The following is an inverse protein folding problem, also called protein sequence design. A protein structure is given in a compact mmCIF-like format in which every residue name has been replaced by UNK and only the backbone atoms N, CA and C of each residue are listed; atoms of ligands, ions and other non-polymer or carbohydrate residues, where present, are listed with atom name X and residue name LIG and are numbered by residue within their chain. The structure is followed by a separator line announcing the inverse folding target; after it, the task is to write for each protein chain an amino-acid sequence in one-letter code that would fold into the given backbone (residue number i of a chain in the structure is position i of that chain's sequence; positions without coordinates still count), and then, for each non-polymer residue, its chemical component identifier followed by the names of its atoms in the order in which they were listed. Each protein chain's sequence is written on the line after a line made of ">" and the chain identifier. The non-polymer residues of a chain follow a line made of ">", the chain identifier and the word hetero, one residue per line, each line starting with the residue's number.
data_IF_005851090938
#
_entry.id   IF_005851090938
#
_cell.length_a   1.000
_cell.length_b   1.000
_cell.length_c   1.000
_cell.angle_alpha   90.00
_cell.angle_beta   90.00
_cell.angle_gamma   90.00
#
_symmetry.space_group_name_H-M   'P 1'
#
loop_
_entity.id
_entity.type
_entity.pdbx_description
1 polymer ?
#
# COMPACT_ATOMS: atom_id res chain seq x y z
N UNK A 1 14.32 -7.22 20.10
CA UNK A 1 13.40 -7.07 19.63
C UNK A 1 12.37 -8.06 18.71
N UNK A 2 11.28 -8.38 17.99
CA UNK A 2 11.28 -9.93 17.55
C UNK A 2 10.88 -9.07 16.55
N UNK A 3 11.23 -10.57 15.49
CA UNK A 3 11.66 -10.14 14.03
C UNK A 3 10.19 -9.93 12.90
N UNK A 4 10.44 -9.13 11.78
CA UNK A 4 8.97 -9.04 11.34
C UNK A 4 7.84 -10.55 10.94
N UNK A 5 8.79 -11.86 11.31
CA UNK A 5 8.22 -12.97 10.94
C UNK A 5 7.18 -13.53 12.45
N UNK A 6 7.73 -13.61 13.08
CA UNK A 6 7.14 -13.61 14.74
C UNK A 6 6.06 -12.73 15.15
N UNK A 7 6.23 -11.22 14.50
CA UNK A 7 5.03 -10.48 14.57
C UNK A 7 3.87 -10.40 13.76
N UNK A 8 4.06 -10.83 12.72
CA UNK A 8 2.80 -11.29 12.21
C UNK A 8 1.96 -12.88 12.41
N UNK A 9 2.47 -13.27 12.42
CA UNK A 9 2.01 -14.93 12.92
C UNK A 9 1.27 -14.36 14.29
N UNK A 10 2.16 -13.53 15.39
CA UNK A 10 0.81 -13.10 16.66
C UNK A 10 0.17 -12.27 16.22
N UNK A 11 -0.27 -11.45 15.39
CA UNK A 11 -1.19 -10.48 15.35
C UNK A 11 -2.11 -11.24 14.60
N UNK A 12 -1.86 -12.27 13.48
CA UNK A 12 -2.50 -13.30 12.96
C UNK A 12 -3.80 -14.30 13.79
N UNK A 13 -2.87 -14.75 14.58
CA UNK A 13 -3.23 -15.35 15.26
C UNK A 13 -4.05 -14.64 16.38
N UNK A 14 -3.68 -14.14 17.43
CA UNK A 14 -5.18 -12.90 18.20
C UNK A 14 -5.96 -12.29 17.44
N UNK A 15 -6.10 -12.13 15.97
CA UNK A 15 -7.06 -11.64 15.47
C UNK A 15 -7.96 -12.98 15.42
N UNK A 16 -7.35 -13.95 15.14
CA UNK A 16 -8.21 -15.16 14.49
C UNK A 16 -9.05 -15.83 16.09
N UNK A 17 -7.82 -15.91 17.15
CA UNK A 17 -8.78 -15.99 18.60
C UNK A 17 -9.37 -15.04 18.93
N UNK A 18 -9.50 -13.60 18.71
CA UNK A 18 -10.83 -12.89 19.29
C UNK A 18 -11.63 -12.81 17.67
N UNK A 19 -11.84 -13.51 17.14
CA UNK A 19 -12.67 -13.50 16.28
C UNK A 19 -12.91 -12.17 15.21
N UNK A 20 -11.86 -11.26 15.57
CA UNK A 20 -11.86 -9.75 15.03
C UNK A 20 -11.63 -9.94 13.53
N UNK A 21 -11.36 -10.42 13.10
CA UNK A 21 -10.42 -11.17 11.45
C UNK A 21 -12.03 -11.72 10.73
N UNK A 22 -12.38 -11.27 9.15
CA UNK A 22 -13.46 -11.33 8.40
C UNK A 22 -12.52 -12.70 7.55
N UNK A 23 -13.64 -13.89 7.62
CA UNK A 23 -13.29 -14.89 6.74
C UNK A 23 -12.28 -15.83 7.31
N UNK A 24 -12.06 -16.85 6.24
CA UNK A 24 -10.98 -17.64 6.98
C UNK A 24 -9.47 -18.20 6.66
N UNK A 25 -9.08 -17.11 5.70
CA UNK A 25 -7.93 -17.21 5.37
C UNK A 25 -7.31 -15.94 5.75
N UNK A 26 -6.76 -15.86 7.32
CA UNK A 26 -6.16 -14.63 7.84
C UNK A 26 -4.19 -14.59 7.20
N UNK A 27 -3.69 -15.97 7.71
CA UNK A 27 -2.69 -15.98 7.48
C UNK A 27 -2.10 -15.49 5.70
N UNK A 28 -0.57 -14.91 5.65
CA UNK A 28 -0.01 -14.69 4.54
C UNK A 28 -1.22 -13.46 3.93
N UNK A 29 -1.73 -12.93 4.85
CA UNK A 29 -2.43 -11.94 4.26
C UNK A 29 -2.34 -10.62 4.67
N UNK A 30 -2.89 -9.21 4.33
CA UNK A 30 -3.35 -8.76 5.33
C UNK A 30 -4.53 -8.79 5.55
N UNK A 31 -5.15 -8.57 7.13
CA UNK A 31 -6.28 -9.27 7.37
C UNK A 31 -7.28 -8.34 7.12
N UNK A 32 -8.40 -8.68 6.57
CA UNK A 32 -9.92 -8.09 6.13
C UNK A 32 -10.20 -7.86 8.26
N UNK A 33 -10.55 -6.92 8.32
CA UNK A 33 -11.51 -7.01 10.12
C UNK A 33 -12.61 -6.65 10.08
N UNK A 34 -13.55 -6.56 11.29
CA UNK A 34 -14.46 -6.12 11.79
C UNK A 34 -14.60 -4.81 12.03
N UNK A 35 -15.17 -3.56 11.54
CA UNK A 35 -14.93 -2.27 11.52
C UNK A 35 -13.95 -1.73 10.63
N UNK A 36 -14.12 -2.55 9.32
CA UNK A 36 -13.04 -2.30 8.43
C UNK A 36 -13.71 -0.46 7.84
N UNK A 37 -15.29 -0.46 7.52
CA UNK A 37 -15.79 0.29 6.88
C UNK A 37 -15.95 1.53 7.67
N UNK A 38 -15.51 1.60 9.27
CA UNK A 38 -15.51 2.46 10.47
C UNK A 38 -14.26 3.10 10.75
N UNK A 39 -13.23 2.03 10.10
CA UNK A 39 -11.87 2.46 9.78
C UNK A 39 -11.91 3.48 9.09
N UNK A 40 -11.92 3.35 7.74
CA UNK A 40 -12.18 4.09 6.88
C UNK A 40 -12.78 5.41 6.59
N UNK A 41 -14.15 5.73 7.06
CA UNK A 41 -15.15 6.38 7.80
C UNK A 41 -14.45 7.87 8.41
N UNK A 42 -13.29 7.41 9.08
CA UNK A 42 -12.73 8.24 10.05
C UNK A 42 -11.47 8.82 8.74
N UNK A 43 -10.56 8.05 8.12
CA UNK A 43 -10.04 8.16 7.08
C UNK A 43 -10.53 9.94 6.10
N UNK A 44 -11.00 9.57 5.62
CA UNK A 44 -12.73 10.41 4.66
C UNK A 44 -12.70 12.07 5.57
N UNK A 45 -12.08 11.66 6.78
CA UNK A 45 -12.44 13.64 7.23
C UNK A 45 -10.92 13.90 7.50
N UNK A 46 -10.15 13.65 7.16
CA UNK A 46 -8.66 14.20 7.15
C UNK A 46 -8.81 15.09 5.98
N UNK A 47 -7.46 16.37 5.99
CA UNK A 47 -7.30 17.22 5.29
C UNK A 47 -6.50 16.22 4.19
N UNK A 48 -5.53 15.07 4.10
CA UNK A 48 -4.93 14.41 3.41
C UNK A 48 -5.71 13.41 2.40
N UNK A 49 -7.18 13.28 2.55
CA UNK A 49 -7.98 12.33 2.12
C UNK A 49 -8.85 13.59 0.98
N UNK A 50 -9.19 14.72 1.81
CA UNK A 50 -10.45 15.35 1.28
C UNK A 50 -9.44 16.54 0.16
N UNK A 51 -8.07 16.73 0.12
CA UNK A 51 -7.37 17.47 -0.42
C UNK A 51 -7.00 16.30 -1.72
N UNK A 52 -6.96 14.93 -1.64
CA UNK A 52 -6.54 14.05 -2.50
C UNK A 52 -7.19 14.34 -4.11
N UNK A 53 -6.82 13.93 -5.06
CA UNK A 53 -7.49 14.01 -6.47
C UNK A 53 -7.33 12.62 -6.86
N UNK A 54 -5.69 12.67 -6.64
CA UNK A 54 -4.76 11.30 -7.17
C UNK A 54 -4.79 10.01 -6.13
N UNK A 55 -5.25 8.68 -6.02
CA UNK A 55 -4.78 8.06 -4.92
C UNK A 55 -4.24 6.75 -5.66
N UNK A 56 -2.99 7.04 -4.67
CA UNK A 56 -2.16 5.09 -5.18
C UNK A 56 -2.58 4.42 -3.71
N UNK A 57 -3.40 2.92 -4.32
CA UNK A 57 -3.37 1.74 -3.12
C UNK A 57 -3.38 0.48 -3.47
N UNK A 58 -3.08 -0.11 -2.34
CA UNK A 58 -3.06 -1.45 -2.15
C UNK A 58 -4.47 -2.03 -2.62
N UNK A 59 -4.23 -3.25 -3.19
CA UNK A 59 -5.58 -4.37 -3.83
C UNK A 59 -6.03 -4.91 -2.15
N UNK A 60 -5.62 -5.06 -1.11
CA UNK A 60 -5.98 -5.77 -0.16
C UNK A 60 -7.30 -5.61 -0.24
N UNK A 61 -7.96 -6.48 1.03
CA UNK A 61 -9.45 -6.46 1.38
C UNK A 61 -9.57 -5.17 2.56
N UNK A 62 -9.15 -5.03 3.23
CA UNK A 62 -9.40 -3.95 4.52
C UNK A 62 -9.65 -2.38 3.78
N UNK A 63 -8.56 -2.21 2.64
CA UNK A 63 -8.32 -0.66 1.71
C UNK A 63 -9.80 -0.57 0.77
N UNK A 64 -10.61 -1.66 0.53
CA UNK A 64 -12.01 -2.08 -0.31
C UNK A 64 -12.79 -0.32 -0.25
N UNK A 65 -12.88 -0.05 1.31
CA UNK A 65 -14.12 0.74 1.62
C UNK A 65 -13.28 2.37 0.90
N UNK A 66 -11.74 2.62 1.26
CA UNK A 66 -11.11 3.65 0.66
C UNK A 66 -11.45 3.51 -0.81
N UNK A 67 -11.17 2.36 -2.13
CA UNK A 67 -10.93 2.48 -3.17
C UNK A 67 -12.45 2.89 -3.72
N UNK A 68 -13.48 2.98 -3.21
CA UNK A 68 -14.81 2.38 -3.72
C UNK A 68 -14.93 4.11 -3.22
N UNK A 69 -14.58 4.77 -1.95
CA UNK A 69 -15.45 5.97 -1.67
C UNK A 69 -14.35 6.85 -2.66
N UNK A 70 -12.74 6.51 -2.89
CA UNK A 70 -11.77 8.00 -3.86
C UNK A 70 -12.84 7.42 -5.28
N UNK A 71 -13.48 6.46 -6.16
CA UNK A 71 -14.12 6.35 -7.00
C UNK A 71 -15.78 7.32 -6.68
N UNK A 72 -16.20 7.09 -5.95
CA UNK A 72 -17.28 7.82 -5.62
C UNK A 72 -17.29 9.28 -5.30
N UNK A 73 -16.19 9.25 -5.38
CA UNK A 73 -15.98 11.50 -4.92
C UNK A 73 -15.59 11.63 -6.22
N UNK A 74 -14.94 11.42 -7.41
CA UNK A 74 -14.62 11.52 -8.67
C UNK A 74 -12.79 11.13 -8.74
N UNK A 75 -12.29 10.66 -7.53
CA UNK A 75 -10.77 10.93 -7.16
C UNK A 75 -10.29 9.33 -8.35
N UNK A 76 -9.04 9.44 -9.43
CA UNK A 76 -8.57 8.96 -9.69
C UNK A 76 -7.37 7.80 -8.84
N UNK A 77 -7.92 6.69 -9.31
CA UNK A 77 -7.17 5.55 -8.03
C UNK A 77 -6.06 4.74 -8.82
N UNK A 78 -5.21 4.32 -8.62
CA UNK A 78 -4.40 3.57 -8.97
C UNK A 78 -3.62 2.59 -8.60
N UNK A 79 -4.62 0.94 -8.76
CA UNK A 79 -4.31 0.33 -8.07
C UNK A 79 -2.75 -1.21 -8.52
N UNK A 80 -1.80 -1.52 -7.91
CA UNK A 80 -0.61 -2.28 -8.04
C UNK A 80 -1.15 -3.22 -8.37
N UNK A 81 -1.03 -3.94 -9.76
CA UNK A 81 -0.84 -5.14 -10.27
C UNK A 81 -0.78 -6.59 -9.28
N UNK A 82 -1.27 -7.55 -8.91
CA UNK A 82 -0.54 -7.68 -8.01
C UNK A 82 1.13 -8.99 -8.02
N UNK A 83 2.08 -8.58 -7.15
CA UNK A 83 3.35 -8.77 -7.33
C UNK A 83 4.16 -7.96 -8.35
N UNK A 84 3.25 -6.91 -9.34
CA UNK A 84 3.99 -6.30 -9.93
C UNK A 84 4.42 -7.59 -11.72
N UNK A 85 3.58 -8.40 -11.29
CA UNK A 85 3.92 -9.30 -12.59
C UNK A 85 3.87 -8.78 -14.12
N UNK A 86 3.89 -7.46 -14.15
CA UNK A 86 3.65 -7.04 -15.44
C UNK A 86 4.29 -5.63 -15.99
N UNK A 87 4.55 -5.52 -16.86
CA UNK A 87 5.64 -4.23 -16.99
C UNK A 87 4.51 -2.89 -16.93
N UNK A 88 3.01 -3.28 -16.63
CA UNK A 88 1.98 -2.37 -16.83
C UNK A 88 1.28 -2.36 -15.27
N UNK A 89 2.55 -1.75 -14.39
CA UNK A 89 2.77 -2.38 -12.86
C UNK A 89 1.15 -1.73 -12.04
N UNK A 90 0.52 -1.02 -12.92
CA UNK A 90 -0.52 -0.24 -12.13
C UNK A 90 -1.87 -0.64 -13.04
N UNK A 91 -2.98 -0.47 -12.54
CA UNK A 91 -4.57 -0.40 -12.97
C UNK A 91 -5.01 1.03 -12.32
N UNK A 92 -5.26 1.97 -13.43
CA UNK A 92 -5.66 3.07 -13.65
C UNK A 92 -7.47 3.13 -13.58
N UNK A 93 -7.96 3.51 -12.55
CA UNK A 93 -9.42 3.64 -12.66
C UNK A 93 -9.76 5.05 -12.33
N UNK A 94 -10.14 5.48 -13.54
CA UNK A 94 -10.89 7.16 -13.74
C UNK A 94 -12.44 7.10 -13.69
N UNK A 95 -13.02 7.94 -12.72
CA UNK A 95 -13.95 7.54 -12.47
C UNK A 95 -14.98 8.28 -13.44
N UNK A 96 -14.58 9.72 -14.60
CA UNK A 96 -15.06 10.22 -15.83
C UNK A 96 -15.15 9.19 -16.75
N UNK A 97 -14.47 8.21 -17.07
CA UNK A 97 -14.77 7.05 -17.93
C UNK A 97 -15.31 5.62 -17.25
N UNK A 98 -15.43 5.42 -16.16
CA UNK A 98 -15.42 4.70 -15.63
C UNK A 98 -16.90 3.58 -15.93
N UNK A 99 -16.82 2.66 -16.33
CA UNK A 99 -18.08 2.14 -16.86
C UNK A 99 -18.45 0.70 -16.08
N UNK A 100 -18.08 0.91 -14.69
CA UNK A 100 -19.08 -0.09 -13.74
C UNK A 100 -19.26 0.96 -12.15
N UNK A 101 -20.13 0.25 -11.63
CA UNK A 101 -19.76 1.03 -10.15
C UNK A 101 -19.03 1.22 -9.59
N UNK A 102 -18.67 2.26 -8.51
CA UNK A 102 -17.60 1.95 -7.59
C UNK A 102 -17.48 0.54 -7.06
N UNK A 103 -18.06 0.38 -6.52
CA UNK A 103 -18.28 -0.91 -5.53
C UNK A 103 -17.36 -1.95 -6.32
N UNK A 104 -18.06 -1.91 -7.54
CA UNK A 104 -17.67 -3.74 -8.48
C UNK A 104 -16.00 -3.09 -8.84
N UNK A 105 -15.71 -2.06 -9.12
CA UNK A 105 -14.61 -1.36 -9.55
C UNK A 105 -13.12 -1.41 -8.52
N UNK A 106 -13.53 -1.12 -7.51
CA UNK A 106 -13.05 -1.32 -5.98
C UNK A 106 -12.23 -2.69 -6.12
N UNK A 107 -12.43 -3.80 -6.52
CA UNK A 107 -12.08 -4.86 -6.42
C UNK A 107 -11.45 -5.17 -7.22
N UNK A 108 -10.33 -6.06 -6.87
CA UNK A 108 -9.35 -6.77 -7.97
C UNK A 108 -9.44 -7.21 -8.87
N UNK A 109 -10.79 -7.81 -8.98
CA UNK A 109 -11.33 -8.35 -10.35
C UNK A 109 -11.85 -7.59 -11.34
N UNK A 110 -12.85 -6.77 -11.10
CA UNK A 110 -13.50 -5.65 -11.19
C UNK A 110 -12.19 -3.94 -11.89
N UNK A 111 -11.25 -4.45 -10.53
CA UNK A 111 -10.09 -3.39 -11.23
C UNK A 111 -9.42 -3.60 -12.60
N UNK A 112 -8.91 -5.13 -12.75
CA UNK A 112 -8.51 -5.35 -14.04
C UNK A 112 -9.97 -5.85 -15.39
N UNK A 113 -10.99 -5.76 -14.76
CA UNK A 113 -11.99 -5.78 -15.88
C UNK A 113 -12.66 -4.71 -16.58
N UNK A 114 -12.14 -3.30 -15.80
CA UNK A 114 -12.82 -2.02 -15.94
C UNK A 114 -11.81 -0.85 -16.28
N UNK A 115 -10.99 -1.07 -15.33
CA UNK A 115 -9.39 -0.31 -15.62
C UNK A 115 -8.50 -0.74 -16.68
N UNK A 116 -8.03 0.24 -16.55
CA UNK A 116 -6.86 0.37 -17.75
C UNK A 116 -5.15 0.02 -17.09
N UNK A 117 -4.81 -1.32 -17.50
CA UNK A 117 -3.09 -1.03 -17.12
C UNK A 117 -2.30 0.10 -18.03
N UNK A 118 -1.38 0.60 -17.17
CA UNK A 118 -0.51 1.62 -17.22
C UNK A 118 0.43 1.71 -16.72
N UNK A 119 2.07 1.76 -17.59
CA UNK A 119 3.24 2.05 -17.05
C UNK A 119 3.60 3.20 -16.28
N UNK A 120 4.34 3.10 -15.13
CA UNK A 120 4.58 3.79 -14.16
C UNK A 120 4.56 5.15 -14.38
N UNK A 121 5.21 5.09 -16.03
CA UNK A 121 5.12 6.43 -16.55
C UNK A 121 3.89 7.39 -17.16
N UNK A 122 3.10 6.53 -17.51
CA UNK A 122 1.93 7.44 -17.17
C UNK A 122 0.80 7.80 -16.60
N UNK A 123 1.05 7.15 -15.26
CA UNK A 123 0.87 7.75 -13.89
C UNK A 123 0.73 9.96 -13.70
N UNK A 124 -0.27 9.96 -13.29
CA UNK A 124 -0.28 10.80 -12.74
C UNK A 124 0.74 11.33 -11.35
N UNK A 125 0.72 12.59 -10.65
CA UNK A 125 1.62 12.48 -9.79
C UNK A 125 0.35 12.07 -8.68
N UNK A 126 0.67 11.33 -7.90
CA UNK A 126 -0.04 11.10 -6.87
C UNK A 126 -0.01 11.86 -5.10
N UNK A 127 -1.42 12.37 -4.90
CA UNK A 127 -1.87 13.04 -3.86
C UNK A 127 -1.09 12.03 -2.39
N UNK A 128 -1.37 10.59 -2.69
CA UNK A 128 -2.45 10.18 -0.86
C UNK A 128 -1.91 8.37 -1.53
N UNK A 129 -1.15 8.28 -0.76
CA UNK A 129 -1.27 6.19 -1.01
C UNK A 129 -1.88 5.77 0.39
N UNK A 130 -2.59 4.80 0.69
CA UNK A 130 -3.13 3.83 1.17
C UNK A 130 -1.92 2.33 1.10
N UNK A 131 -2.04 2.10 1.99
CA UNK A 131 -1.22 0.99 2.19
C UNK A 131 -1.84 -0.15 3.25
N UNK A 132 -1.85 -1.28 2.56
CA UNK A 132 -1.96 -2.03 3.64
C UNK A 132 -1.32 -2.93 4.86
N UNK A 133 -1.44 -3.20 6.16
CA UNK A 133 -0.52 -3.47 7.01
C UNK A 133 -1.39 -4.80 8.18
N UNK A 134 -0.31 -5.72 8.67
CA UNK A 134 -0.78 -6.63 9.17
C UNK A 134 -0.34 -6.11 10.58
N UNK A 135 0.84 -5.21 10.75
CA UNK A 135 0.81 -4.93 12.14
C UNK A 135 1.08 -3.22 12.08
N UNK A 136 1.31 -2.40 12.93
CA UNK A 136 1.63 -1.17 12.87
C UNK A 136 1.90 -0.61 14.35
N UNK A 137 2.32 0.69 14.67
CA UNK A 137 2.53 1.18 15.98
C UNK A 137 2.95 2.70 15.85
N UNK A 138 2.43 3.29 16.68
CA UNK A 138 2.36 4.51 17.07
C UNK A 138 3.10 5.74 16.38
N UNK A 139 4.27 5.35 16.48
CA UNK A 139 5.64 5.69 15.60
C UNK A 139 5.79 5.69 13.76
N UNK A 140 4.50 4.94 13.29
CA UNK A 140 3.97 4.69 11.94
C UNK A 140 5.12 3.86 11.20
N UNK A 141 5.63 3.00 12.02
CA UNK A 141 6.21 1.54 11.49
C UNK A 141 5.58 0.69 11.16
N UNK A 142 5.19 0.05 9.88
CA UNK A 142 4.21 -0.46 9.10
C UNK A 142 5.22 -2.21 8.98
N UNK A 143 4.35 -3.38 9.36
CA UNK A 143 4.91 -4.21 9.01
C UNK A 143 3.62 -5.51 8.30
N UNK A 144 4.24 -5.30 6.86
CA UNK A 144 3.60 -5.87 5.97
C UNK A 144 3.17 -7.32 5.43
N UNK A 145 2.62 -8.32 5.03
CA UNK A 145 2.52 -9.38 4.95
C UNK A 145 3.95 -10.53 4.30
N UNK A 146 5.13 -9.89 4.56
CA UNK A 146 5.88 -10.31 4.31
C UNK A 146 6.70 -10.80 2.24
N UNK A 147 5.76 -10.09 1.55
CA UNK A 147 6.45 -10.01 0.32
C UNK A 147 7.56 -8.78 -0.45
N UNK A 148 7.14 -7.72 0.66
CA UNK A 148 8.36 -6.34 0.45
C UNK A 148 7.28 -5.99 -0.96
N UNK A 149 6.25 -6.08 -1.81
CA UNK A 149 5.77 -5.45 -2.42
C UNK A 149 4.72 -3.81 -2.26
N UNK A 150 4.57 -3.80 -1.44
CA UNK A 150 4.20 -2.37 -1.18
C UNK A 150 5.26 -1.48 -0.51
N UNK A 151 6.33 -1.63 -0.24
CA UNK A 151 7.47 -1.03 -0.22
C UNK A 151 8.07 -0.96 -1.50
N UNK A 152 8.55 -1.51 -2.30
CA UNK A 152 8.51 -1.80 -3.76
C UNK A 152 7.76 -1.14 -4.45
N UNK A 153 6.64 -1.38 -4.27
CA UNK A 153 6.22 -0.22 -5.51
C UNK A 153 5.85 1.34 -5.13
N UNK A 154 6.17 1.44 -3.70
CA UNK A 154 6.42 3.03 -3.24
C UNK A 154 7.89 3.52 -3.55
N UNK A 155 9.02 2.44 -3.66
CA UNK A 155 10.03 2.85 -4.44
C UNK A 155 9.98 3.17 -5.70
N UNK A 156 9.76 2.58 -6.20
CA UNK A 156 9.17 2.51 -7.88
C UNK A 156 8.41 3.84 -8.25
N UNK A 157 7.26 4.43 -7.57
CA UNK A 157 6.52 5.62 -7.66
C UNK A 157 7.46 6.92 -7.43
N UNK A 158 8.30 6.87 -6.35
CA UNK A 158 9.53 7.83 -5.81
C UNK A 158 10.48 7.86 -7.06
N UNK A 159 11.30 6.56 -7.90
CA UNK A 159 12.18 7.08 -9.04
C UNK A 159 11.19 7.70 -9.94
N UNK A 160 10.11 7.11 -10.30
CA UNK A 160 9.10 7.91 -11.13
C UNK A 160 9.14 9.06 -11.05
N UNK A 161 8.79 9.83 -9.96
CA UNK A 161 8.89 11.15 -9.57
C UNK A 161 7.21 11.22 -9.22
N UNK A 162 6.18 10.33 -9.25
CA UNK A 162 4.56 10.26 -8.91
C UNK A 162 4.55 10.36 -7.46
N UNK A 163 5.41 9.99 -6.08
CA UNK A 163 5.10 10.03 -5.21
C UNK A 163 6.37 11.07 -4.59
N UNK A 164 6.22 12.48 -3.84
CA UNK A 164 6.77 13.24 -3.25
C UNK A 164 7.71 12.58 -1.48
N UNK A 165 8.19 13.35 -1.25
CA UNK A 165 8.31 13.00 0.55
C UNK A 165 6.99 14.08 1.24
N UNK A 166 6.51 14.88 0.85
CA UNK A 166 5.36 14.95 1.75
C UNK A 166 3.83 14.56 1.32
N UNK A 167 4.15 13.17 0.39
CA UNK A 167 2.91 12.70 -0.47
C UNK A 167 2.31 11.66 0.89
N UNK A 168 1.43 11.75 1.58
CA UNK A 168 0.80 11.04 2.51
C UNK A 168 0.83 9.93 2.34
N UNK A 169 0.78 8.93 3.78
CA UNK A 169 0.72 7.35 3.59
C UNK A 169 -0.04 7.06 4.83
N UNK A 170 -1.17 6.26 4.31
CA UNK A 170 -2.82 5.74 5.34
C UNK A 170 -2.33 4.35 5.20
N UNK A 171 -2.61 3.94 6.55
CA UNK A 171 -3.44 2.80 6.48
C UNK A 171 -4.36 2.45 7.58
N UNK A 172 -5.62 1.57 6.92
CA UNK A 172 -6.65 1.40 8.17
C UNK A 172 -6.25 -0.26 8.53
N UNK A 173 -6.40 -0.41 9.70
CA UNK A 173 -6.42 -1.58 10.99
C UNK A 173 -7.49 -1.63 12.12
N UNK A 174 -7.51 -3.05 12.24
CA UNK A 174 -8.03 -3.25 13.94
C UNK A 174 -7.65 -2.63 14.93
N UNK A 175 -8.13 -2.30 15.87
CA UNK A 175 -7.00 -2.09 17.21
C UNK A 175 -6.03 -2.96 17.64
N UNK A 176 -6.29 -4.26 17.55
CA UNK A 176 -5.43 -5.34 17.90
C UNK A 176 -4.07 -5.30 16.74
N UNK A 177 -4.31 -4.67 16.10
CA UNK A 177 -2.57 -4.47 15.34
C UNK A 177 -1.98 -3.30 15.25
N UNK A 178 -2.65 -2.31 16.27
CA UNK A 178 -1.54 -1.51 16.60
C UNK A 178 -1.20 -1.54 18.07
N UNK A 179 0.28 -1.80 17.59
CA UNK A 179 1.29 -2.93 18.52
C UNK A 179 2.35 -1.44 19.58
N UNK A 180 1.79 -1.60 21.10
CA UNK A 180 2.86 -0.72 21.45
C UNK A 180 4.55 -0.76 21.65
N UNK A 181 4.89 -2.12 21.10
CA UNK A 181 6.11 -2.48 20.95
C UNK A 181 6.96 -1.41 20.26
N UNK A 182 8.05 -1.25 20.12
CA UNK A 182 9.21 -1.13 19.13
C UNK A 182 8.92 -1.90 17.38
N UNK A 183 8.76 -1.40 16.42
CA UNK A 183 8.63 -2.64 15.74
C UNK A 183 10.04 -2.44 14.48
N UNK A 184 10.80 -3.71 14.28
CA UNK A 184 11.91 -3.93 13.28
C UNK A 184 11.29 -3.32 12.13
N UNK A 185 12.37 -2.41 11.67
CA UNK A 185 12.26 -1.22 10.40
C UNK A 185 13.79 -1.51 9.33
N UNK A 186 13.65 -1.48 7.97
CA UNK A 186 14.99 -1.53 7.44
C UNK A 186 14.55 -0.52 6.60
N UNK A 187 16.09 0.12 5.77
CA UNK A 187 15.50 1.59 5.18
C UNK A 187 14.46 1.69 3.93
N UNK A 188 14.20 0.43 3.70
CA UNK A 188 13.01 0.30 2.40
C UNK A 188 11.53 0.44 2.60
N UNK A 189 11.79 0.28 4.42
CA UNK A 189 10.32 0.26 4.83
C UNK A 189 9.50 1.54 4.63
N UNK A 190 8.01 1.85 4.04
CA UNK A 190 7.93 3.05 3.48
C UNK A 190 6.96 3.52 5.54
N UNK A 191 7.21 4.72 5.93
CA UNK A 191 6.69 5.09 7.28
C UNK A 191 4.90 5.37 7.11
N UNK A 192 4.23 5.37 8.02
CA UNK A 192 2.97 6.06 7.99
C UNK A 192 2.79 7.11 8.83
N UNK A 193 1.57 8.49 7.97
CA UNK A 193 1.44 9.34 8.37
C UNK A 193 0.25 8.95 9.65
N UNK A 194 -0.83 8.18 9.17
CA UNK A 194 -1.90 8.44 9.70
C UNK A 194 -2.01 6.93 9.72
N UNK A 195 -2.82 6.31 10.84
CA UNK A 195 -3.34 5.13 11.23
C UNK A 195 -4.76 5.38 11.42
N UNK A 196 -5.98 4.35 11.00
CA UNK A 196 -7.30 5.24 11.64
C UNK A 196 -7.73 3.36 11.95
N UNK A 197 -8.05 3.01 12.94
CA UNK A 197 -8.56 1.96 13.29
C UNK A 197 -10.73 1.93 13.72
N UNK A 198 -11.17 1.24 14.02
CA UNK A 198 -12.97 1.61 13.83
C UNK A 198 -13.11 2.51 15.11
N UNK A 199 -12.08 2.69 15.92
CA UNK A 199 -12.24 3.96 16.95
C UNK A 199 -11.68 4.90 17.41
N UNK A 200 -10.50 4.87 16.40
CA UNK A 200 -9.43 6.27 16.39
C UNK A 200 -8.92 6.38 15.27
N UNK A 201 -8.54 7.84 15.21
CA UNK A 201 -7.39 7.89 13.97
C UNK A 201 -6.11 8.17 14.73
N UNK A 202 -5.07 7.94 14.52
CA UNK A 202 -3.72 8.04 15.22
C UNK A 202 -2.73 8.88 14.27
N UNK A 203 -2.35 9.69 14.17
CA UNK A 203 -1.93 10.48 13.43
C UNK A 203 -0.14 9.82 14.23
N UNK A 204 0.63 9.19 13.43
CA UNK A 204 2.21 9.26 13.70
C UNK A 204 2.98 10.14 14.09
N UNK A 205 3.77 10.11 14.66
CA UNK A 205 4.75 10.94 15.75
C UNK A 205 6.27 10.74 15.14
N UNK A 206 6.52 9.50 14.75
CA UNK A 206 7.93 9.49 14.03
C UNK A 206 7.89 10.51 12.60
N UNK A 207 9.49 10.92 13.16
CA UNK A 207 9.98 11.17 12.46
C UNK A 207 11.01 10.72 11.48
N UNK A 208 10.59 9.86 10.46
CA UNK A 208 11.31 8.78 9.83
C UNK A 208 11.41 9.37 8.69
N UNK A 209 12.73 8.89 8.39
CA UNK A 209 13.25 8.87 6.37
C UNK A 209 12.06 8.37 6.04
N UNK A 210 11.53 8.52 4.76
CA UNK A 210 11.35 7.92 3.90
C UNK A 210 12.00 7.48 2.61
N UNK A 211 11.67 6.14 2.16
CA UNK A 211 12.70 5.88 0.69
C UNK A 211 12.76 6.64 -0.06
N UNK A 212 13.92 6.25 -0.82
CA UNK A 212 14.27 7.73 -1.78
C UNK A 212 13.98 6.90 -3.02
N UNK A 213 14.12 6.12 -2.96
CA UNK A 213 13.61 4.89 -3.99
C UNK A 213 14.08 3.57 -4.04
N UNK A 214 14.77 2.89 -5.13
CA UNK A 214 14.84 1.46 -4.99
C UNK A 214 16.20 0.97 -4.72
N UNK A 215 16.26 -0.06 -2.90
CA UNK A 215 17.77 -0.47 -2.63
C UNK A 215 18.06 -1.42 -2.94
N UNK A 216 18.48 -1.28 -4.31
CA UNK A 216 19.15 -2.76 -4.92
C UNK A 216 19.60 -3.28 -4.28
N UNK A 217 20.82 -3.33 -3.41
CA UNK A 217 21.60 -4.02 -2.47
C UNK A 217 20.29 -4.74 -1.89
N UNK A 218 19.46 -4.69 -1.41
CA UNK A 218 18.46 -5.34 -0.23
C UNK A 218 17.14 -6.12 -1.43
N UNK A 219 17.55 -6.46 -2.53
CA UNK A 219 16.56 -7.22 -3.17
C UNK A 219 18.04 -8.20 -4.12
N UNK A 220 17.29 -9.78 -3.73
CA UNK A 220 17.36 -10.96 -4.39
C UNK A 220 17.70 -10.70 -5.97
N UNK A 221 18.47 -11.49 -6.49
CA UNK A 221 18.50 -11.65 -7.84
C UNK A 221 17.16 -12.30 -8.85
N UNK A 222 16.35 -13.04 -7.83
CA UNK A 222 15.32 -13.59 -7.85
C UNK A 222 14.12 -13.07 -8.02
N UNK A 223 13.80 -11.75 -7.12
CA UNK A 223 12.99 -10.45 -6.95
C UNK A 223 13.08 -9.76 -8.12
N UNK A 224 14.51 -9.35 -8.76
CA UNK A 224 14.80 -8.36 -10.29
C UNK A 224 14.09 -9.48 -10.87
N UNK A 225 14.17 -10.66 -11.11
CA UNK A 225 13.58 -11.33 -12.05
C UNK A 225 12.08 -11.81 -12.12
N UNK A 226 11.45 -11.86 -11.09
CA UNK A 226 10.47 -11.89 -11.04
C UNK A 226 9.39 -10.70 -11.86
N UNK A 227 9.80 -9.50 -11.37
CA UNK A 227 9.34 -8.63 -11.70
C UNK A 227 9.46 -7.96 -12.79
N UNK A 228 8.80 -7.62 -14.18
CA UNK A 228 9.53 -7.37 -15.50
C UNK A 228 9.88 -5.48 -15.10
N UNK A 229 9.22 -4.94 -14.53
CA UNK A 229 9.75 -3.21 -14.40
C UNK A 229 10.86 -3.55 -13.64
N UNK A 230 11.22 -4.12 -12.57
CA UNK A 230 12.81 -4.24 -11.82
C UNK A 230 13.68 -4.63 -13.01
N UNK A 231 13.40 -5.60 -13.99
CA UNK A 231 14.63 -5.83 -14.97
C UNK A 231 14.86 -4.74 -15.98
N UNK A 232 13.71 -3.93 -16.33
CA UNK A 232 13.91 -2.48 -16.91
C UNK A 232 14.74 -1.97 -16.48
N UNK A 233 14.56 -1.55 -15.43
CA UNK A 233 15.19 -0.19 -14.68
C UNK A 233 16.74 -1.19 -14.52
N UNK A 234 17.01 -2.49 -13.62
CA UNK A 234 18.14 -2.61 -13.45
C UNK A 234 19.28 -2.43 -14.44
N UNK A 235 18.90 -2.93 -15.76
CA UNK A 235 19.46 -3.21 -17.00
C UNK A 235 19.41 -1.49 -17.73
N UNK A 236 18.82 -0.37 -17.84
CA UNK A 236 18.70 1.01 -17.77
C UNK A 236 20.17 1.50 -16.46
N UNK A 237 20.58 0.93 -15.68
CA UNK A 237 21.19 1.31 -14.45
C UNK A 237 22.69 0.95 -15.34
N UNK A 238 22.62 -0.62 -15.41
CA UNK A 238 23.98 -0.82 -16.13
C UNK A 238 24.37 -0.58 -17.27
N UNK A 239 23.62 0.28 -17.66
CA UNK A 239 24.18 0.80 -19.70
C UNK A 239 24.78 2.16 -19.41
N UNK A 240 23.99 3.07 -18.15
CA UNK A 240 24.16 4.27 -17.95
C UNK A 240 25.80 3.69 -17.15
N UNK A 241 26.10 2.90 -16.52
CA UNK A 241 27.41 2.93 -15.52
C UNK A 241 28.68 2.25 -16.37
N UNK A 242 28.19 1.62 -17.61
CA UNK A 242 29.17 0.99 -18.85
C UNK A 242 29.83 2.42 -19.74
N UNK A 243 29.04 3.45 -19.76
CA UNK A 243 29.11 4.34 -20.48
C UNK A 243 29.72 5.64 -20.00
N UNK A 244 30.45 5.24 -18.78
CA UNK A 244 31.02 6.04 -18.14
C UNK A 244 32.18 5.70 -17.85
#
# INVERSE_FOLDING_TARGET
>A
MRDKAAIRESVWSAMIEAGAARGRNVRDRIPDFHGSQEAADRIFNLPAWQNARVIKSNPDRPQRPLRQRALQEGKVLYMAVPRLRQIEAFIALDPAILQATPAKAATIAGAFRFGRLVMIEEMQPVDLVISGSVAVNRSGIRVGKGGGFADLEYGLAVVAGIVGRDTPVITTVHAMQVLEEELPRTQHDVPLDYIATPDDTIRCDGEMPRPIGIYWDDLDDAKIMEIPLLQKLHQAQGDIQQSR
#
